data_IF_536467142086
#
_entry.id   IF_536467142086
#
_cell.length_a   1.000
_cell.length_b   1.000
_cell.length_c   1.000
_cell.angle_alpha   90.00
_cell.angle_beta   90.00
_cell.angle_gamma   90.00
#
_symmetry.space_group_name_H-M   'P 1'
#
loop_
_entity.id
_entity.type
_entity.pdbx_description
1 polymer ?
#
# COMPACT_ATOMS: atom_id res chain seq x y z
N UNK A 1 -26.54 5.71 -9.77
CA UNK A 1 -26.73 4.04 -11.41
C UNK A 1 -25.11 4.25 -12.47
N UNK A 2 -24.39 3.10 -12.30
CA UNK A 2 -23.24 2.68 -12.16
C UNK A 2 -23.30 2.77 -13.85
N UNK A 3 -23.62 2.23 -14.69
CA UNK A 3 -23.82 1.72 -16.14
C UNK A 3 -25.18 0.77 -16.67
N UNK A 4 -25.76 0.90 -17.86
CA UNK A 4 -26.41 -0.55 -18.30
C UNK A 4 -27.51 -0.45 -17.46
N UNK A 5 -28.09 -0.17 -17.00
CA UNK A 5 -29.06 -0.81 -15.75
C UNK A 5 -28.86 -0.60 -14.51
N UNK A 6 -27.44 -0.71 -14.25
CA UNK A 6 -27.40 -1.15 -12.71
C UNK A 6 -27.45 -0.20 -11.98
N UNK A 7 -28.33 -0.26 -10.89
CA UNK A 7 -27.65 0.23 -9.81
C UNK A 7 -27.24 -0.03 -8.30
N UNK A 8 -26.68 1.08 -7.37
CA UNK A 8 -26.51 0.35 -5.89
C UNK A 8 -27.34 0.18 -5.17
N UNK A 9 -28.05 -0.02 -4.49
CA UNK A 9 -29.27 -1.09 -4.21
C UNK A 9 -29.38 -0.96 -2.87
N UNK A 10 -27.82 -1.45 -2.18
CA UNK A 10 -27.74 -1.11 -0.89
C UNK A 10 -26.26 -1.31 -0.20
N UNK A 11 -26.05 -1.64 1.24
CA UNK A 11 -25.29 -2.09 1.74
C UNK A 11 -25.39 -2.88 2.72
N UNK A 12 -24.35 -3.95 2.59
CA UNK A 12 -24.67 -5.40 3.74
C UNK A 12 -23.31 -5.24 4.27
N UNK A 13 -23.53 -5.34 5.41
CA UNK A 13 -22.50 -4.89 6.69
C UNK A 13 -22.04 -6.76 6.87
N UNK A 14 -20.71 -6.85 7.05
CA UNK A 14 -20.26 -8.19 7.32
C UNK A 14 -19.32 -8.27 8.89
N UNK A 15 -19.59 -8.49 9.69
CA UNK A 15 -19.07 -8.51 11.22
C UNK A 15 -17.50 -8.97 10.87
N UNK A 16 -16.66 -7.96 11.60
CA UNK A 16 -15.58 -7.97 12.08
C UNK A 16 -15.17 -8.84 13.24
N UNK A 17 -14.78 -9.99 13.91
CA UNK A 17 -14.61 -9.92 15.13
C UNK A 17 -13.14 -10.16 15.70
N UNK A 18 -13.25 -10.16 17.21
CA UNK A 18 -12.14 -9.98 18.04
C UNK A 18 -12.22 -12.23 17.95
N UNK A 19 -11.28 -12.13 17.73
CA UNK A 19 -10.97 -14.30 17.19
C UNK A 19 -10.85 -14.46 19.07
N UNK A 20 -9.99 -13.79 19.67
CA UNK A 20 -10.10 -14.31 21.66
C UNK A 20 -11.30 -14.65 22.22
N UNK A 21 -12.26 -13.32 21.99
CA UNK A 21 -13.56 -13.16 22.61
C UNK A 21 -14.61 -13.72 21.60
N UNK A 22 -14.53 -14.23 20.44
CA UNK A 22 -15.48 -13.93 19.43
C UNK A 22 -16.26 -12.83 19.05
N UNK A 23 -16.24 -11.24 20.03
CA UNK A 23 -17.29 -10.44 19.89
C UNK A 23 -17.08 -9.72 19.04
N UNK A 24 -18.28 -9.17 18.57
CA UNK A 24 -17.91 -7.93 16.75
C UNK A 24 -17.03 -7.01 17.22
N UNK A 25 -16.30 -6.55 16.38
CA UNK A 25 -15.39 -5.58 16.78
C UNK A 25 -15.49 -4.17 16.04
N UNK A 26 -15.76 -4.71 14.71
CA UNK A 26 -16.36 -3.80 13.76
C UNK A 26 -17.08 -4.41 12.22
N UNK A 27 -17.30 -3.57 11.54
CA UNK A 27 -17.42 -4.34 10.17
C UNK A 27 -17.09 -3.63 8.90
N UNK A 28 -17.42 -4.64 7.78
CA UNK A 28 -16.81 -4.64 6.75
C UNK A 28 -18.09 -3.90 5.54
N UNK A 29 -18.13 -2.67 4.92
CA UNK A 29 -19.00 -2.42 4.20
C UNK A 29 -19.01 -3.37 3.19
N UNK A 30 -20.37 -3.93 2.56
CA UNK A 30 -20.16 -4.18 1.25
C UNK A 30 -21.31 -3.85 0.57
N UNK A 31 -20.87 -3.21 -0.86
CA UNK A 31 -21.98 -2.42 -1.84
C UNK A 31 -22.37 -3.61 -2.13
N UNK A 32 -23.73 -3.50 -2.61
CA UNK A 32 -25.03 -4.68 -2.96
C UNK A 32 -25.74 -3.50 -4.69
N UNK A 33 -25.57 -4.35 -5.62
CA UNK A 33 -26.21 -4.06 -6.82
C UNK A 33 -26.93 -4.89 -7.07
N UNK A 34 -28.40 -3.99 -8.00
CA UNK A 34 -28.94 -4.84 -8.82
C UNK A 34 -29.34 -4.10 -10.58
N UNK A 35 -29.97 -5.32 -11.56
CA UNK A 35 -30.19 -4.63 -12.69
C UNK A 35 -31.82 -4.82 -12.76
N UNK A 36 -32.43 -5.23 -13.90
CA UNK A 36 -33.58 -5.05 -14.28
C UNK A 36 -33.68 -6.45 -14.25
N UNK A 37 -33.02 -7.29 -14.19
CA UNK A 37 -33.19 -9.02 -14.64
C UNK A 37 -32.41 -9.60 -12.68
N UNK A 38 -32.34 -8.85 -12.18
CA UNK A 38 -31.79 -8.63 -10.43
C UNK A 38 -30.60 -8.46 -9.67
N UNK A 39 -29.95 -9.46 -9.06
CA UNK A 39 -29.04 -8.90 -8.18
C UNK A 39 -27.65 -8.92 -9.15
N UNK A 40 -26.61 -8.45 -8.96
CA UNK A 40 -25.35 -8.17 -9.54
C UNK A 40 -24.60 -8.19 -8.95
N UNK A 41 -23.92 -8.81 -8.71
CA UNK A 41 -22.05 -9.03 -8.13
C UNK A 41 -21.11 -7.59 -7.99
N UNK A 42 -20.50 -7.01 -7.25
CA UNK A 42 -20.00 -6.31 -7.06
C UNK A 42 -18.68 -6.63 -8.17
N UNK A 43 -18.11 -7.33 -8.67
CA UNK A 43 -17.34 -7.41 -9.49
C UNK A 43 -17.35 -6.85 -11.10
N UNK A 44 -18.85 -7.40 -11.46
CA UNK A 44 -19.34 -7.05 -12.85
C UNK A 44 -19.99 -4.98 -12.59
N UNK A 45 -20.27 -5.28 -11.61
CA UNK A 45 -21.11 -4.10 -11.54
C UNK A 45 -19.60 -2.92 -11.82
N UNK A 46 -18.69 -3.07 -10.95
CA UNK A 46 -17.45 -2.68 -10.80
C UNK A 46 -16.22 -2.43 -12.70
N UNK A 47 -16.42 -3.81 -12.81
CA UNK A 47 -16.08 -3.66 -14.39
C UNK A 47 -16.70 -2.89 -15.35
N UNK A 48 -17.67 -2.68 -14.94
CA UNK A 48 -18.96 -2.09 -16.24
C UNK A 48 -18.45 -0.18 -16.01
N UNK A 49 -18.40 -0.41 -14.64
CA UNK A 49 -18.17 1.33 -14.40
C UNK A 49 -16.76 1.59 -14.52
N UNK A 50 -15.57 0.64 -14.74
CA UNK A 50 -14.09 0.74 -15.20
C UNK A 50 -14.49 1.07 -16.89
N UNK A 51 -15.33 0.25 -17.12
CA UNK A 51 -15.36 0.18 -18.93
C UNK A 51 -16.04 1.14 -19.13
N UNK A 52 -16.88 2.02 -18.48
CA UNK A 52 -17.45 3.44 -19.24
C UNK A 52 -16.74 4.29 -18.34
N UNK A 53 -16.16 4.27 -17.60
CA UNK A 53 -15.25 5.73 -17.20
C UNK A 53 -15.84 6.27 -16.11
N UNK A 54 -16.71 5.48 -15.52
CA UNK A 54 -17.73 6.16 -13.87
C UNK A 54 -17.26 5.64 -12.75
N UNK A 55 -16.27 5.07 -12.99
CA UNK A 55 -15.36 4.27 -11.81
C UNK A 55 -15.52 4.94 -10.34
N UNK A 56 -14.90 6.37 -10.58
CA UNK A 56 -14.46 6.78 -9.54
C UNK A 56 -16.12 7.66 -9.26
N UNK A 57 -17.65 7.54 -9.82
CA UNK A 57 -18.60 8.21 -9.25
C UNK A 57 -19.47 7.31 -8.95
N UNK A 58 -19.54 5.98 -9.25
CA UNK A 58 -19.98 5.04 -8.27
C UNK A 58 -19.45 4.44 -7.34
N UNK A 59 -17.65 4.47 -6.82
CA UNK A 59 -17.20 4.29 -5.89
C UNK A 59 -17.65 5.44 -4.47
N UNK A 60 -17.54 6.38 -5.58
CA UNK A 60 -18.20 7.50 -4.35
C UNK A 60 -19.33 7.69 -3.74
N UNK A 61 -20.16 7.12 -4.58
CA UNK A 61 -22.10 6.80 -4.37
C UNK A 61 -21.67 5.82 -3.32
N UNK A 62 -20.80 5.08 -3.17
CA UNK A 62 -21.29 3.57 -2.75
C UNK A 62 -20.47 4.05 -1.55
N UNK A 63 -19.39 4.98 -1.28
CA UNK A 63 -18.39 5.13 -0.40
C UNK A 63 -19.69 6.14 0.74
N UNK A 64 -20.66 7.01 0.05
CA UNK A 64 -21.51 7.96 0.79
C UNK A 64 -22.87 7.18 1.40
N UNK A 65 -23.27 5.67 0.43
CA UNK A 65 -24.32 5.22 0.66
C UNK A 65 -23.71 4.04 1.84
N UNK A 66 -22.42 3.63 2.33
CA UNK A 66 -22.57 3.08 3.14
C UNK A 66 -22.11 3.67 4.30
N UNK A 67 -21.68 5.05 4.73
CA UNK A 67 -21.69 5.52 5.98
C UNK A 67 -22.80 6.29 6.50
N UNK A 68 -23.95 6.74 5.03
CA UNK A 68 -25.15 6.56 5.33
C UNK A 68 -25.71 5.72 6.23
N UNK A 69 -26.05 4.35 5.89
CA UNK A 69 -26.53 3.09 5.88
C UNK A 69 -26.12 2.62 7.27
N UNK A 70 -24.70 3.13 7.88
CA UNK A 70 -24.32 2.58 8.37
C UNK A 70 -24.78 3.40 9.77
N UNK A 71 -25.34 5.17 9.74
CA UNK A 71 -25.93 5.63 10.66
C UNK A 71 -26.95 4.64 11.29
N UNK A 72 -27.75 4.13 10.67
CA UNK A 72 -28.64 3.41 11.62
C UNK A 72 -27.97 2.08 12.55
N UNK A 73 -26.99 1.55 12.67
CA UNK A 73 -26.37 1.24 13.72
C UNK A 73 -26.89 1.84 15.33
N UNK A 74 -26.83 2.95 15.25
CA UNK A 74 -26.91 3.52 16.42
C UNK A 74 -26.49 5.35 16.85
N UNK A 75 -26.00 5.70 15.06
CA UNK A 75 -25.09 6.90 15.36
C UNK A 75 -23.99 6.70 14.81
N UNK A 76 -23.62 7.55 13.62
CA UNK A 76 -22.52 7.60 12.77
C UNK A 76 -21.13 6.79 13.94
N UNK A 77 -21.23 8.08 15.01
CA UNK A 77 -20.02 7.67 16.02
C UNK A 77 -19.77 6.37 16.82
N UNK A 78 -20.63 5.76 16.77
CA UNK A 78 -20.81 3.89 17.38
C UNK A 78 -20.10 2.95 16.85
N UNK A 79 -19.65 2.65 15.78
CA UNK A 79 -19.13 1.87 14.84
C UNK A 79 -17.88 2.13 14.38
N UNK A 80 -17.19 1.10 14.17
CA UNK A 80 -15.69 0.83 13.39
C UNK A 80 -15.93 0.18 11.93
N UNK A 81 -15.95 1.01 11.21
CA UNK A 81 -16.16 0.53 9.75
C UNK A 81 -15.27 0.49 8.40
N UNK A 82 -15.19 -0.49 7.67
CA UNK A 82 -14.06 -0.85 7.03
C UNK A 82 -14.93 -0.75 5.71
N UNK A 83 -13.96 0.18 4.83
CA UNK A 83 -14.24 0.75 3.36
C UNK A 83 -13.41 0.16 2.45
N UNK A 84 -13.64 -0.35 1.12
CA UNK A 84 -13.26 -0.60 0.20
C UNK A 84 -13.11 0.51 -0.58
N UNK A 85 -12.27 1.37 -1.09
CA UNK A 85 -11.71 2.14 -2.35
C UNK A 85 -11.28 1.99 -4.00
N UNK A 86 -11.77 2.10 -4.10
CA UNK A 86 -11.07 2.11 -6.07
C UNK A 86 -9.61 3.22 -5.94
N UNK A 87 -8.44 2.88 -6.64
CA UNK A 87 -7.38 3.92 -6.34
C UNK A 87 -8.09 4.78 -7.14
N UNK A 88 -8.58 4.82 -8.45
CA UNK A 88 -8.84 5.97 -9.27
C UNK A 88 -9.70 7.56 -8.45
N UNK A 89 -10.69 6.67 -7.47
CA UNK A 89 -11.22 7.83 -6.80
C UNK A 89 -10.40 8.43 -5.39
N UNK A 90 -9.27 7.84 -4.95
CA UNK A 90 -8.36 8.31 -4.62
C UNK A 90 -7.07 9.28 -5.07
N UNK A 91 -6.87 9.15 -6.23
CA UNK A 91 -6.42 9.80 -7.21
C UNK A 91 -6.84 11.15 -7.45
N UNK A 92 -8.16 11.59 -6.70
CA UNK A 92 -9.25 13.15 -6.76
C UNK A 92 -8.11 13.74 -6.15
N UNK A 93 -7.88 15.19 -6.49
CA UNK A 93 -7.70 16.60 -6.35
C UNK A 93 -8.64 16.58 -4.53
N UNK A 94 -9.70 16.26 -4.56
CA UNK A 94 -10.59 16.06 -3.52
C UNK A 94 -11.20 14.99 -3.46
N UNK A 95 -11.09 14.05 -1.83
CA UNK A 95 -11.70 13.38 -1.58
C UNK A 95 -13.31 13.15 -1.65
N UNK A 96 -13.57 12.03 -1.56
CA UNK A 96 -15.20 11.99 -1.84
C UNK A 96 -15.44 12.94 -0.17
N UNK A 97 -17.42 12.73 -0.34
CA UNK A 97 -17.39 14.16 1.24
C UNK A 97 -17.47 12.90 2.21
N UNK A 98 -17.78 11.47 1.91
CA UNK A 98 -17.84 10.50 3.29
C UNK A 98 -16.46 10.43 3.85
N UNK A 99 -15.55 10.71 2.62
CA UNK A 99 -13.79 10.31 3.56
C UNK A 99 -13.86 11.75 4.25
N UNK A 100 -14.04 13.04 3.62
CA UNK A 100 -14.07 14.05 4.41
C UNK A 100 -14.25 14.50 5.78
N UNK A 101 -15.45 14.37 5.30
CA UNK A 101 -16.39 14.91 6.94
C UNK A 101 -17.34 13.48 7.07
N UNK A 102 -16.65 12.53 7.40
CA UNK A 102 -17.22 11.24 7.64
C UNK A 102 -16.33 10.87 9.05
N UNK A 103 -16.63 9.59 10.19
CA UNK A 103 -15.92 9.61 10.79
C UNK A 103 -14.43 8.78 10.64
N UNK A 104 -14.04 8.76 11.23
CA UNK A 104 -12.40 8.35 10.99
C UNK A 104 -12.75 6.25 10.54
N UNK A 105 -12.51 5.62 9.40
CA UNK A 105 -12.60 4.53 8.99
C UNK A 105 -11.50 3.99 8.76
N UNK A 106 -11.19 2.63 8.90
CA UNK A 106 -10.73 1.78 8.28
C UNK A 106 -10.68 1.68 6.65
N UNK A 107 -9.76 2.39 5.49
CA UNK A 107 -9.67 2.32 4.13
C UNK A 107 -8.94 1.05 3.79
N UNK A 108 -10.05 -0.03 2.81
CA UNK A 108 -9.43 -0.94 2.48
C UNK A 108 -8.79 -0.95 1.28
N UNK A 109 -7.46 -1.27 0.84
CA UNK A 109 -6.93 -0.38 -0.55
C UNK A 109 -6.58 -2.29 -0.90
N UNK A 110 -6.86 -2.63 -2.18
CA UNK A 110 -6.96 -4.05 -3.12
C UNK A 110 -5.30 -4.05 -3.48
N UNK A 111 -4.73 -5.11 -3.24
CA UNK A 111 -3.47 -5.83 -3.95
C UNK A 111 -2.99 -4.90 -5.24
N UNK A 112 -4.11 -5.58 -6.01
CA UNK A 112 -3.95 -4.56 -7.49
C UNK A 112 -3.42 -2.89 -7.70
N UNK A 113 -4.33 -2.40 -6.17
CA UNK A 113 -3.90 -0.59 -6.48
C UNK A 113 -2.49 -0.69 -5.95
N UNK A 114 -1.48 -1.49 -5.29
CA UNK A 114 -0.22 -1.51 -5.09
C UNK A 114 0.41 -1.27 -6.13
N UNK A 115 0.32 -2.40 -7.27
CA UNK A 115 1.15 -2.23 -8.91
C UNK A 115 1.00 -1.57 -9.82
N UNK A 116 0.08 -0.66 -9.74
CA UNK A 116 -0.09 0.50 -10.68
C UNK A 116 0.60 2.01 -10.46
N UNK A 117 0.48 2.37 -9.60
CA UNK A 117 1.16 3.62 -9.22
C UNK A 117 1.37 4.04 -7.66
N UNK A 118 2.25 3.66 -7.30
CA UNK A 118 2.89 3.21 -5.83
C UNK A 118 2.74 5.05 -5.36
N UNK A 119 3.85 5.40 -6.10
CA UNK A 119 3.72 7.15 -5.49
C UNK A 119 2.23 7.53 -5.51
N UNK A 120 1.04 7.72 -6.32
CA UNK A 120 -0.07 7.92 -6.32
C UNK A 120 -0.79 7.32 -5.01
N UNK A 121 -0.82 6.42 -4.54
CA UNK A 121 -1.58 5.92 -3.81
C UNK A 121 -0.80 5.79 -2.50
N UNK A 122 0.54 6.18 -2.55
CA UNK A 122 1.23 6.51 -1.16
C UNK A 122 0.67 7.93 -0.57
N UNK A 123 0.94 9.16 -1.79
CA UNK A 123 0.08 10.32 -1.45
C UNK A 123 -1.47 10.34 -1.27
N UNK A 124 -2.07 9.20 -1.40
CA UNK A 124 -3.37 9.27 -1.45
C UNK A 124 -3.33 8.93 0.20
N UNK A 125 -3.05 7.48 0.12
CA UNK A 125 -2.69 6.99 1.93
C UNK A 125 -2.30 8.16 3.06
N UNK A 126 -1.76 8.94 2.62
CA UNK A 126 -0.90 10.43 3.42
C UNK A 126 -1.94 11.38 3.77
N UNK A 127 -2.78 11.65 2.38
CA UNK A 127 -4.08 12.34 2.85
C UNK A 127 -5.20 11.99 3.71
N UNK A 128 -5.44 10.40 3.42
CA UNK A 128 -6.68 9.77 4.57
C UNK A 128 -6.08 9.59 5.60
N UNK A 129 -4.90 9.54 6.34
CA UNK A 129 -3.82 9.39 7.40
C UNK A 129 -4.35 11.21 8.17
N UNK A 130 -4.05 11.76 7.11
CA UNK A 130 -4.24 13.25 7.71
C UNK A 130 -5.99 13.54 8.31
N UNK A 131 -6.52 12.64 7.51
CA UNK A 131 -8.48 12.80 8.32
C UNK A 131 -8.41 11.91 9.29
N UNK A 132 -7.44 11.32 9.56
CA UNK A 132 -7.08 10.19 10.85
C UNK A 132 -8.17 9.05 10.21
N UNK A 133 -8.02 8.90 9.47
CA UNK A 133 -8.87 7.16 8.54
C UNK A 133 -7.16 6.12 8.80
N UNK A 134 -7.10 4.66 9.17
CA UNK A 134 -6.54 3.97 9.16
C UNK A 134 -6.46 2.92 7.68
N UNK A 135 -5.66 2.00 7.24
CA UNK A 135 -5.24 1.09 5.98
C UNK A 135 -5.82 -0.05 6.38
N UNK A 136 -6.02 -0.39 5.59
CA UNK A 136 -6.05 -1.99 5.45
C UNK A 136 -5.44 -2.35 3.96
N UNK A 137 -4.54 -3.45 3.85
CA UNK A 137 -4.30 -4.06 2.76
C UNK A 137 -5.32 -5.20 2.43
N UNK A 138 -5.97 -5.41 1.37
CA UNK A 138 -6.78 -6.51 1.36
C UNK A 138 -5.85 -7.70 0.52
N UNK A 139 -6.49 -8.72 0.54
CA UNK A 139 -6.41 -9.61 -0.40
C UNK A 139 -4.77 -10.08 -0.50
N UNK A 140 -3.85 -9.77 0.50
CA UNK A 140 -2.31 -9.56 0.59
C UNK A 140 -1.74 -10.77 0.62
N UNK A 141 -1.26 -11.14 -0.66
CA UNK A 141 -0.20 -12.63 -1.03
C UNK A 141 -0.85 -13.24 -2.70
N UNK A 142 -1.81 -12.69 -3.35
CA UNK A 142 -2.25 -12.58 -4.41
C UNK A 142 -1.21 -12.50 -5.47
N UNK A 143 -0.78 -11.28 -5.24
CA UNK A 143 0.75 -11.34 -5.79
C UNK A 143 2.05 -10.63 -5.07
N UNK A 144 3.12 -11.85 -5.32
CA UNK A 144 4.56 -11.58 -4.20
C UNK A 144 5.05 -10.71 -4.18
N UNK A 145 5.10 -9.99 -5.25
CA UNK A 145 5.56 -8.72 -5.41
C UNK A 145 5.17 -7.39 -4.50
N UNK A 146 3.94 -7.79 -3.89
CA UNK A 146 3.42 -6.53 -3.22
C UNK A 146 3.74 -6.83 -1.67
N UNK A 147 3.90 -7.73 -1.41
CA UNK A 147 4.60 -7.57 -0.08
C UNK A 147 5.81 -7.00 0.46
N UNK A 148 6.65 -6.80 -0.63
CA UNK A 148 7.97 -5.62 -0.35
C UNK A 148 6.96 -4.30 -0.60
N UNK A 149 5.95 -4.03 -0.44
CA UNK A 149 5.40 -2.39 -0.33
C UNK A 149 5.34 -2.62 0.89
N UNK A 150 4.93 -3.42 2.08
CA UNK A 150 4.27 -3.50 2.99
C UNK A 150 4.78 -2.29 3.59
N UNK A 151 5.92 -2.35 3.94
CA UNK A 151 7.05 -1.38 4.84
C UNK A 151 6.67 0.31 4.69
N UNK A 152 6.24 0.50 3.25
CA UNK A 152 6.30 1.17 1.70
C UNK A 152 4.42 2.34 2.20
N UNK A 153 3.66 0.62 2.51
CA UNK A 153 2.46 1.46 2.90
C UNK A 153 2.19 1.56 4.34
N UNK A 154 3.06 0.86 4.85
CA UNK A 154 2.46 0.84 6.72
C UNK A 154 1.33 0.60 6.83
N UNK A 155 0.24 -0.38 6.53
CA UNK A 155 -0.65 -0.93 6.71
C UNK A 155 -1.15 -0.92 7.93
N UNK A 156 -2.33 -0.60 9.00
CA UNK A 156 -1.97 -0.87 10.08
C UNK A 156 -3.39 -2.35 10.23
N UNK A 157 -3.81 -2.96 8.75
CA UNK A 157 -4.80 -3.77 9.52
C UNK A 157 -4.03 -4.52 7.66
N UNK A 158 -3.70 -6.02 8.06
CA UNK A 158 -3.57 -6.93 6.81
C UNK A 158 -4.49 -7.95 7.20
N UNK A 159 -5.17 -8.04 5.82
CA UNK A 159 -6.25 -8.66 5.55
C UNK A 159 -5.20 -10.75 4.52
N UNK A 160 -5.96 -10.84 5.00
CA UNK A 160 -5.47 -12.38 4.93
C UNK A 160 -6.61 -13.06 4.01
N UNK A 161 -6.42 -13.35 2.72
CA UNK A 161 -7.33 -14.44 1.84
C UNK A 161 -7.23 -15.60 2.41
N UNK A 162 -9.22 -16.00 2.17
CA UNK A 162 -9.61 -17.20 2.64
C UNK A 162 -8.53 -18.36 1.99
N UNK A 163 -8.14 -18.47 0.48
CA UNK A 163 -7.35 -19.18 -0.05
C UNK A 163 -6.15 -19.81 1.39
N UNK A 164 -5.71 -18.69 1.75
CA UNK A 164 -4.30 -19.01 2.85
C UNK A 164 -4.89 -19.81 4.06
N UNK A 165 -6.10 -19.82 4.71
CA UNK A 165 -6.69 -20.36 5.83
C UNK A 165 -7.16 -21.65 4.86
N UNK A 166 -7.66 -22.04 4.01
CA UNK A 166 -8.78 -22.98 3.57
C UNK A 166 -7.82 -23.94 2.66
N UNK A 167 -6.47 -23.96 1.94
CA UNK A 167 -5.77 -24.92 1.43
C UNK A 167 -4.59 -25.23 2.97
N UNK A 168 -3.87 -26.56 2.47
CA UNK A 168 -2.96 -27.10 2.65
C UNK A 168 -1.96 -26.21 2.44
N UNK A 169 -1.33 -25.61 3.88
CA UNK A 169 -0.13 -24.88 3.48
C UNK A 169 1.20 -25.22 2.23
N UNK A 170 1.57 -24.61 1.55
CA UNK A 170 2.18 -24.67 0.71
C UNK A 170 3.69 -23.95 1.12
N UNK A 171 4.62 -23.62 -0.37
CA UNK A 171 5.74 -23.31 -0.04
C UNK A 171 5.08 -21.37 -0.30
N UNK A 172 4.06 -20.99 -0.87
CA UNK A 172 3.70 -19.68 -0.63
C UNK A 172 3.26 -18.89 -0.07
N UNK A 173 2.30 -19.73 0.82
CA UNK A 173 1.95 -19.27 1.84
C UNK A 173 2.77 -19.20 3.30
N UNK A 174 3.75 -20.06 3.05
CA UNK A 174 5.20 -20.11 4.21
C UNK A 174 5.76 -18.58 3.89
N UNK A 175 6.06 -18.06 2.51
CA UNK A 175 6.56 -16.65 2.29
C UNK A 175 5.42 -16.27 2.87
N UNK A 176 4.43 -15.58 3.00
CA UNK A 176 3.42 -14.91 3.18
C UNK A 176 3.33 -14.57 4.42
N UNK A 177 3.10 -16.02 5.30
CA UNK A 177 3.60 -16.12 6.72
C UNK A 177 4.26 -15.45 7.50
N UNK A 178 5.83 -15.44 6.34
CA UNK A 178 7.10 -14.97 7.02
C UNK A 178 7.34 -13.86 6.86
N UNK A 179 7.03 -13.22 5.62
CA UNK A 179 6.44 -11.40 5.50
C UNK A 179 5.63 -10.47 6.22
N UNK A 180 4.86 -11.62 6.89
CA UNK A 180 3.24 -10.56 7.27
C UNK A 180 4.18 -10.70 9.32
N UNK A 181 4.98 -12.41 9.63
CA UNK A 181 5.18 -12.19 10.59
C UNK A 181 6.47 -11.15 11.14
N UNK A 182 7.10 -10.78 9.71
CA UNK A 182 8.32 -10.07 10.18
C UNK A 182 7.53 -8.23 10.31
N UNK A 183 6.77 -8.30 9.42
CA UNK A 183 5.93 -6.95 9.21
C UNK A 183 4.98 -6.54 10.07
N UNK A 184 4.53 -7.72 11.07
CA UNK A 184 3.63 -8.06 12.24
C UNK A 184 4.42 -7.88 13.40
N UNK A 185 5.62 -8.22 13.59
CA UNK A 185 6.75 -8.47 14.56
C UNK A 185 7.08 -6.83 14.98
N UNK A 186 7.48 -6.03 14.04
CA UNK A 186 8.31 -4.54 14.05
C UNK A 186 6.69 -3.39 13.56
N UNK A 187 5.72 -3.54 13.27
CA UNK A 187 4.75 -3.02 13.53
C UNK A 187 3.65 -3.57 14.26
N UNK A 188 2.90 -2.19 14.85
CA UNK A 188 1.58 -3.03 15.23
C UNK A 188 -0.02 -3.42 14.81
N UNK A 189 0.57 -3.73 13.47
CA UNK A 189 -0.52 -3.99 12.37
C UNK A 189 -1.06 -5.29 12.82
N UNK A 190 -2.17 -5.18 12.93
CA UNK A 190 -3.13 -5.89 13.37
C UNK A 190 -3.66 -6.80 11.88
N UNK A 191 -3.67 -7.99 11.82
CA UNK A 191 -3.71 -9.27 11.23
C UNK A 191 -5.59 -10.09 11.11
N UNK A 192 -5.88 -9.50 10.27
CA UNK A 192 -7.42 -9.76 9.76
C UNK A 192 -7.45 -11.40 8.88
N UNK A 193 -8.10 -12.51 9.41
CA UNK A 193 -8.48 -13.44 8.70
C UNK A 193 -9.89 -13.79 7.87
N UNK A 194 -9.89 -13.70 6.25
CA UNK A 194 -11.11 -13.97 6.26
C UNK A 194 -11.60 -14.98 5.67
N UNK A 195 -12.62 -15.18 5.16
CA UNK A 195 -13.55 -16.26 4.79
C UNK A 195 -13.49 -17.35 6.10
N UNK A 196 -13.60 -17.47 7.02
CA UNK A 196 -13.54 -18.09 8.24
C UNK A 196 -15.01 -19.04 8.53
N UNK A 197 -15.36 -20.24 7.80
CA UNK A 197 -16.10 -21.03 7.77
C UNK A 197 -16.88 -22.25 9.05
N UNK A 198 -15.09 -22.56 9.44
CA UNK A 198 -15.31 -23.76 10.92
C UNK A 198 -14.65 -23.74 11.50
N UNK A 199 -14.42 -23.77 12.32
CA UNK A 199 -12.99 -23.68 13.33
C UNK A 199 -11.92 -24.35 12.88
N UNK A 200 -11.86 -25.00 11.93
CA UNK A 200 -10.09 -25.14 11.33
C UNK A 200 -9.92 -24.62 11.16
N UNK A 201 -10.38 -23.34 10.03
CA UNK A 201 -10.17 -22.13 9.63
C UNK A 201 -9.77 -20.97 10.70
N UNK A 202 -10.57 -21.02 11.35
CA UNK A 202 -10.04 -20.46 12.93
C UNK A 202 -8.67 -20.82 13.26
N UNK A 203 -8.54 -22.30 13.33
CA UNK A 203 -7.32 -22.77 14.18
C UNK A 203 -6.44 -22.29 13.11
N UNK A 204 -6.43 -22.75 11.61
CA UNK A 204 -5.50 -22.29 10.74
C UNK A 204 -4.76 -20.57 10.92
N UNK A 205 -6.01 -19.82 11.04
CA UNK A 205 -5.94 -18.28 10.97
C UNK A 205 -4.77 -18.01 12.35
N UNK A 206 -5.35 -18.36 13.46
CA UNK A 206 -4.83 -17.66 14.72
C UNK A 206 -3.19 -18.44 14.28
N UNK A 207 -2.97 -19.92 13.66
CA UNK A 207 -1.58 -20.23 13.64
C UNK A 207 -1.19 -19.30 12.63
N UNK A 208 -1.78 -18.30 11.42
CA UNK A 208 -1.08 -17.15 11.18
C UNK A 208 -0.82 -15.86 11.64
N UNK A 209 -1.21 -15.92 12.90
CA UNK A 209 -1.48 -14.63 13.44
C UNK A 209 -1.96 -13.88 13.33
N UNK A 210 -3.13 -14.43 13.05
CA UNK A 210 -4.43 -13.30 12.86
C UNK A 210 -5.06 -13.35 14.44
N UNK A 211 -5.55 -12.23 14.98
CA UNK A 211 -6.30 -11.42 15.70
C UNK A 211 -7.65 -11.25 15.62
N UNK A 212 -8.02 -10.95 14.56
CA UNK A 212 -8.91 -10.25 13.87
C UNK A 212 -9.64 -11.81 12.89
N UNK A 213 -10.99 -11.80 12.89
CA UNK A 213 -11.38 -13.12 11.52
C UNK A 213 -12.88 -12.32 11.41
N UNK A 214 -12.89 -12.23 10.24
CA UNK A 214 -14.34 -12.58 9.33
C UNK A 214 -14.73 -13.86 8.70
N UNK A 215 -15.89 -13.73 8.62
CA UNK A 215 -16.48 -14.80 7.50
C UNK A 215 -18.00 -15.70 7.83
N UNK A 216 -18.09 -16.34 7.43
CA UNK A 216 -19.63 -17.14 7.54
C UNK A 216 -19.57 -17.73 9.24
N UNK A 217 -19.17 -18.41 9.62
CA UNK A 217 -18.74 -18.69 11.16
C UNK A 217 -18.86 -17.70 11.98
N UNK A 218 -18.89 -16.59 12.10
CA UNK A 218 -19.15 -15.29 12.93
C UNK A 218 -20.18 -14.80 12.42
N UNK A 219 -20.45 -15.04 11.07
CA UNK A 219 -21.68 -13.92 10.30
C UNK A 219 -21.51 -13.79 9.11
N UNK A 220 -23.31 -13.99 8.37
CA UNK A 220 -23.22 -13.15 6.81
C UNK A 220 -23.26 -11.54 7.01
N UNK A 221 -22.59 -11.45 5.37
CA UNK A 221 -23.40 -9.80 5.41
C UNK A 221 -24.34 -9.51 5.18
N UNK A 222 -25.32 -8.80 5.99
CA UNK A 222 -26.79 -8.69 6.28
C UNK A 222 -27.12 -6.51 6.22
N UNK A 223 -27.90 -6.58 6.00
CA UNK A 223 -28.10 -5.05 6.06
C UNK A 223 -28.03 -4.70 7.20
N UNK A 224 -28.07 -3.04 7.59
CA UNK A 224 -27.89 -2.54 8.83
C UNK A 224 -29.30 -2.60 9.86
N UNK A 225 -30.25 -3.00 9.90
CA UNK A 225 -31.41 -3.45 10.57
C UNK A 225 -30.75 -5.38 11.25
N UNK A 226 -30.53 -5.89 10.82
CA UNK A 226 -30.11 -7.24 10.70
C UNK A 226 -28.72 -7.70 10.74
N UNK A 227 -27.82 -6.71 11.12
CA UNK A 227 -26.37 -7.06 11.01
C UNK A 227 -26.20 -7.12 12.77
N UNK A 228 -25.33 -7.75 13.34
CA UNK A 228 -25.16 -7.72 14.51
C UNK A 228 -24.49 -6.63 14.84
N UNK A 229 -24.87 -6.22 16.42
CA UNK A 229 -24.66 -4.93 16.83
C UNK A 229 -22.92 -5.66 17.19
N UNK A 230 -22.44 -3.77 17.25
CA UNK A 230 -20.71 -4.33 17.77
C UNK A 230 -20.92 -3.93 19.46
N UNK A 231 -20.60 -4.82 19.81
CA UNK A 231 -20.72 -5.38 21.35
C UNK A 231 -19.33 -4.84 22.10
N UNK A 232 -19.20 -3.71 21.90
CA UNK A 232 -17.99 -2.67 22.49
C UNK A 232 -18.47 -1.88 23.30
N UNK A 233 -17.96 -1.13 24.45
CA UNK A 233 -17.93 -0.11 25.27
C UNK A 233 -17.18 1.11 24.23
N UNK A 234 -17.91 2.36 25.07
CA UNK A 234 -16.96 3.74 23.96
C UNK A 234 -15.33 3.49 24.81
N UNK A 235 -14.90 2.83 25.57
CA UNK A 235 -13.49 2.78 25.73
C UNK A 235 -12.90 1.97 25.06
N UNK A 236 -13.49 0.88 24.88
CA UNK A 236 -13.13 -0.11 24.04
C UNK A 236 -12.58 0.22 22.66
N UNK A 237 -13.56 0.91 22.24
CA UNK A 237 -13.55 1.60 20.42
C UNK A 237 -12.62 2.57 20.36
N UNK A 238 -12.30 3.11 21.82
CA UNK A 238 -11.11 4.25 21.68
C UNK A 238 -10.32 3.42 21.49
N UNK A 239 -9.89 2.80 22.52
CA UNK A 239 -8.62 1.57 22.64
C UNK A 239 -8.53 0.85 21.39
N UNK A 240 -9.63 0.63 20.59
CA UNK A 240 -9.08 0.03 19.25
C UNK A 240 -9.39 0.90 18.08
N UNK A 241 -9.31 2.00 18.09
CA UNK A 241 -9.05 3.11 17.11
C UNK A 241 -7.60 3.70 17.65
N UNK A 242 -7.07 3.72 18.90
CA UNK A 242 -5.66 3.78 18.90
C UNK A 242 -5.12 2.88 18.52
N UNK A 243 -5.33 1.64 18.97
CA UNK A 243 -4.04 0.57 17.82
C UNK A 243 -4.35 0.37 16.46
N UNK A 244 -5.66 0.65 16.13
CA UNK A 244 -5.86 0.05 14.48
C UNK A 244 -5.07 1.62 13.92
N UNK A 245 -4.80 2.83 14.43
CA UNK A 245 -4.37 4.10 13.94
C UNK A 245 -2.91 4.28 14.57
N UNK A 246 -2.41 3.72 15.04
CA UNK A 246 -0.85 3.47 15.47
C UNK A 246 0.28 3.29 14.43
N UNK A 247 -0.01 2.78 13.35
CA UNK A 247 0.85 2.48 12.34
C UNK A 247 0.60 3.75 11.78
N UNK A 248 -0.45 4.68 10.95
CA UNK A 248 -0.38 5.61 10.96
C UNK A 248 0.10 6.55 11.26
N UNK A 249 0.36 6.93 12.76
CA UNK A 249 0.89 8.22 13.35
C UNK A 249 2.54 8.11 12.90
N UNK A 250 3.19 6.68 13.00
CA UNK A 250 4.61 6.45 13.00
C UNK A 250 5.16 6.82 11.46
N UNK A 251 4.02 6.53 10.36
CA UNK A 251 3.86 6.63 9.31
C UNK A 251 3.97 7.97 8.27
N UNK A 252 3.11 8.52 8.67
CA UNK A 252 2.49 9.85 8.86
C UNK A 252 4.06 11.33 8.80
N UNK A 253 4.49 11.09 9.83
CA UNK A 253 5.66 11.27 10.48
C UNK A 253 6.65 11.92 9.35
N UNK A 254 6.79 11.24 8.11
CA UNK A 254 8.25 11.43 7.09
C UNK A 254 7.84 12.84 6.40
N UNK A 255 8.65 13.86 6.97
CA UNK A 255 8.51 14.64 5.98
C UNK A 255 9.12 14.49 4.66
N UNK A 256 8.01 14.84 3.24
CA UNK A 256 7.98 14.13 1.80
C UNK A 256 8.47 15.44 1.47
N UNK A 257 9.38 16.89 2.27
CA UNK A 257 10.08 18.15 1.61
C UNK A 257 11.56 17.96 1.39
N UNK A 258 11.91 16.93 2.14
CA UNK A 258 13.13 16.44 1.52
C UNK A 258 13.30 15.31 0.56
N UNK A 259 14.71 15.42 0.34
CA UNK A 259 14.80 14.73 -0.84
C UNK A 259 15.64 13.31 0.05
N UNK A 260 16.04 11.95 -1.05
CA UNK A 260 16.25 11.07 -0.25
C UNK A 260 17.90 11.23 0.42
N UNK A 261 18.78 12.16 -0.53
CA UNK A 261 20.09 11.93 0.18
C UNK A 261 20.12 13.51 1.56
N UNK A 262 18.96 14.18 1.58
CA UNK A 262 18.79 15.19 2.34
C UNK A 262 18.15 14.53 3.41
N UNK A 263 17.54 13.76 3.68
CA UNK A 263 16.92 12.86 4.83
C UNK A 263 17.68 12.05 5.42
N UNK A 264 18.87 11.30 4.46
CA UNK A 264 19.78 10.33 5.12
C UNK A 264 21.08 10.95 5.59
N UNK A 265 21.39 12.34 4.87
CA UNK A 265 22.16 13.24 5.18
C UNK A 265 22.24 13.42 6.58
N UNK A 266 21.20 13.69 7.39
CA UNK A 266 20.60 14.35 8.93
C UNK A 266 20.94 13.53 9.54
N UNK A 267 21.36 12.13 9.29
CA UNK A 267 21.09 11.38 10.35
C UNK A 267 22.63 10.59 10.19
N UNK A 268 23.11 10.52 9.21
CA UNK A 268 24.78 10.25 9.08
C UNK A 268 25.10 10.92 8.22
N UNK A 269 26.43 11.63 8.44
CA UNK A 269 27.33 12.06 7.94
C UNK A 269 27.76 11.55 6.59
N UNK A 270 28.20 12.75 5.35
CA UNK A 270 27.93 12.40 3.58
C UNK A 270 29.56 12.12 3.89
N UNK A 271 29.80 11.19 2.58
CA UNK A 271 31.69 10.76 2.62
C UNK A 271 31.52 11.05 0.77
N UNK A 272 32.73 11.32 1.18
CA UNK A 272 32.99 12.27 -0.46
C UNK A 272 33.64 10.54 -1.37
N UNK A 273 33.65 10.03 -2.56
CA UNK A 273 33.83 9.44 -3.22
C UNK A 273 33.99 10.19 -4.77
N UNK A 274 34.62 9.00 -5.50
CA UNK A 274 34.53 9.16 -7.00
C UNK A 274 33.42 8.45 -7.52
N UNK A 275 33.10 8.66 -8.60
CA UNK A 275 31.72 7.80 -9.37
C UNK A 275 31.92 6.58 -9.35
N UNK A 276 33.52 6.04 -9.83
CA UNK A 276 34.02 4.90 -10.15
C UNK A 276 33.31 3.98 -8.65
N UNK A 277 33.38 4.29 -7.57
CA UNK A 277 33.45 3.56 -6.50
C UNK A 277 32.09 3.18 -6.30
N UNK A 278 31.00 4.45 -5.91
CA UNK A 278 29.33 4.53 -6.39
C UNK A 278 29.28 3.91 -7.64
N UNK A 279 29.85 3.50 -8.74
CA UNK A 279 28.92 2.18 -9.71
C UNK A 279 28.59 1.22 -9.23
N UNK A 280 30.32 0.89 -8.80
CA UNK A 280 30.18 -0.44 -8.07
C UNK A 280 29.23 -0.95 -6.68
N UNK A 281 28.91 0.00 -5.95
CA UNK A 281 28.29 0.20 -5.17
C UNK A 281 26.81 -0.36 -5.66
N UNK A 282 26.49 0.93 -6.13
CA UNK A 282 25.44 0.78 -7.26
C UNK A 282 24.31 -0.47 -7.59
N UNK A 283 25.39 -1.41 -8.51
CA UNK A 283 25.54 -2.39 -8.94
C UNK A 283 25.07 -3.76 -7.87
N UNK A 284 25.89 -3.65 -6.66
CA UNK A 284 26.13 -4.77 -5.97
C UNK A 284 24.47 -4.58 -5.14
N UNK A 285 23.88 -3.44 -5.04
CA UNK A 285 22.46 -3.04 -4.66
C UNK A 285 21.47 -3.61 -5.53
N UNK A 286 21.75 -3.47 -6.80
CA UNK A 286 21.12 -4.19 -7.59
C UNK A 286 20.82 -5.81 -7.79
N UNK A 287 22.30 -5.72 -7.49
CA UNK A 287 22.63 -7.79 -7.27
C UNK A 287 21.62 -8.55 -6.10
N UNK A 288 21.62 -7.49 -5.20
CA UNK A 288 20.58 -7.82 -4.00
C UNK A 288 19.32 -7.62 -4.59
N UNK A 289 18.57 -6.64 -5.19
CA UNK A 289 17.36 -6.81 -5.41
C UNK A 289 17.45 -7.75 -6.33
N UNK A 290 18.26 -8.34 -7.28
CA UNK A 290 17.72 -9.32 -8.22
C UNK A 290 18.09 -10.89 -7.30
N UNK A 291 18.38 -10.83 -5.84
CA UNK A 291 18.47 -11.97 -5.53
C UNK A 291 17.26 -12.08 -4.40
N UNK A 292 16.47 -11.16 -4.55
CA UNK A 292 15.44 -10.70 -3.52
C UNK A 292 14.07 -11.19 -4.30
N UNK A 293 14.54 -11.41 -5.69
CA UNK A 293 12.95 -11.83 -7.03
C UNK A 293 11.68 -10.82 -6.62
N UNK A 294 10.76 -11.63 -6.88
CA UNK A 294 9.44 -11.05 -6.83
C UNK A 294 9.16 -10.43 -5.14
N UNK A 295 9.92 -10.19 -4.43
CA UNK A 295 9.48 -9.55 -3.09
C UNK A 295 10.69 -8.01 -3.07
N UNK A 296 11.31 -7.69 -4.10
CA UNK A 296 11.92 -6.85 -4.10
C UNK A 296 11.54 -5.51 -4.65
N UNK A 297 11.86 -4.56 -4.13
CA UNK A 297 11.51 -2.87 -4.33
C UNK A 297 12.70 -2.51 -4.67
N UNK A 298 12.95 -2.05 -6.15
CA UNK A 298 14.39 -0.90 -6.42
C UNK A 298 13.95 -0.05 -6.92
N UNK A 299 14.19 1.27 -6.39
CA UNK A 299 13.89 2.60 -6.98
C UNK A 299 15.44 2.81 -7.41
N UNK A 300 15.34 4.13 -8.28
CA UNK A 300 16.47 4.37 -9.12
C UNK A 300 16.33 5.92 -9.97
N UNK A 301 17.20 6.66 -9.10
CA UNK A 301 17.52 8.07 -10.35
C UNK A 301 18.92 8.13 -10.60
N UNK A 302 18.24 8.76 -11.90
CA UNK A 302 19.52 9.43 -13.14
C UNK A 302 19.43 10.47 -12.93
N UNK A 303 20.09 11.58 -13.15
CA UNK A 303 20.49 13.12 -13.45
C UNK A 303 20.09 13.29 -14.88
N UNK A 304 20.01 12.15 -15.78
CA UNK A 304 19.65 12.01 -17.04
C UNK A 304 19.27 11.44 -17.51
N UNK A 305 18.38 11.23 -18.44
CA UNK A 305 17.81 9.60 -19.17
C UNK A 305 18.84 8.99 -19.70
N UNK A 306 19.59 9.86 -20.64
CA UNK A 306 21.17 9.47 -21.60
C UNK A 306 22.22 8.64 -20.63
N UNK A 307 21.77 9.00 -19.45
CA UNK A 307 22.77 7.59 -18.07
C UNK A 307 21.93 6.06 -18.12
N UNK A 308 20.59 6.43 -18.25
CA UNK A 308 19.91 4.67 -18.84
C UNK A 308 20.85 3.99 -19.90
N UNK A 309 21.58 3.92 -19.93
CA UNK A 309 22.74 3.10 -20.66
C UNK A 309 21.76 1.92 -21.50
N UNK A 310 22.28 1.55 -22.78
CA UNK A 310 21.31 0.11 -23.07
C UNK A 310 21.74 -1.41 -21.96
N UNK A 311 23.28 -0.92 -21.34
CA UNK A 311 23.23 -2.42 -20.64
C UNK A 311 22.52 -2.26 -18.97
N UNK A 312 22.33 -0.79 -18.71
CA UNK A 312 21.83 -0.74 -17.59
C UNK A 312 20.44 -0.85 -17.94
N UNK A 313 19.27 -0.81 -18.78
CA UNK A 313 18.11 -1.51 -19.35
C UNK A 313 17.86 -2.59 -19.65
N UNK A 314 18.84 -3.14 -20.26
CA UNK A 314 18.90 -4.74 -20.10
C UNK A 314 18.99 -5.19 -18.83
N UNK A 315 19.44 -4.94 -17.61
CA UNK A 315 19.73 -5.30 -16.38
C UNK A 315 18.58 -5.03 -15.74
N UNK A 316 17.59 -4.30 -15.73
CA UNK A 316 16.67 -3.50 -15.43
C UNK A 316 15.24 -4.17 -15.91
N UNK A 317 15.47 -4.57 -17.52
CA UNK A 317 14.12 -5.52 -17.82
C UNK A 317 14.20 -6.64 -17.00
N UNK A 318 15.71 -7.09 -17.22
CA UNK A 318 15.98 -8.67 -16.41
C UNK A 318 15.38 -8.75 -15.19
N UNK A 319 15.59 -7.60 -14.23
CA UNK A 319 15.12 -7.39 -12.80
C UNK A 319 13.19 -7.76 -13.02
N UNK A 320 12.78 -6.82 -13.94
CA UNK A 320 11.07 -6.63 -13.37
C UNK A 320 10.70 -8.32 -14.29
N UNK A 321 11.37 -8.68 -14.92
CA UNK A 321 11.35 -10.36 -15.97
C UNK A 321 11.04 -11.10 -14.28
N UNK A 322 11.66 -11.15 -13.12
CA UNK A 322 11.56 -11.57 -11.91
C UNK A 322 10.98 -11.50 -11.18
N UNK A 323 10.16 -10.34 -11.06
CA UNK A 323 9.33 -9.63 -10.08
C UNK A 323 9.42 -8.70 -9.02
N UNK A 324 10.36 -7.97 -9.70
CA UNK A 324 10.99 -6.80 -8.77
C UNK A 324 10.24 -5.61 -9.31
N UNK A 325 9.39 -5.19 -7.95
CA UNK A 325 9.04 -3.73 -8.36
C UNK A 325 10.00 -2.57 -8.64
N UNK A 326 10.48 -1.91 -9.84
CA UNK A 326 11.36 -1.08 -10.13
C UNK A 326 10.38 -0.17 -10.58
N UNK A 327 10.83 1.04 -10.04
CA UNK A 327 10.63 2.63 -10.72
C UNK A 327 12.26 3.32 -10.62
N UNK A 328 11.63 3.64 -11.96
CA UNK A 328 13.22 4.65 -12.44
C UNK A 328 12.81 6.24 -12.63
N UNK A 329 13.41 7.26 -11.94
CA UNK A 329 13.41 8.63 -12.27
C UNK A 329 14.36 9.07 -12.57
N UNK A 330 14.06 9.69 -14.19
CA UNK A 330 14.86 10.55 -14.97
C UNK A 330 14.61 11.87 -15.11
N UNK A 331 15.63 13.03 -15.27
CA UNK A 331 15.51 14.15 -15.61
C UNK A 331 16.11 14.04 -17.31
N UNK A 332 15.06 15.10 -18.24
CA UNK A 332 14.64 14.46 -19.38
C UNK A 332 13.55 13.75 -20.15
N UNK A 333 13.78 12.68 -20.75
CA UNK A 333 12.54 11.95 -21.39
C UNK A 333 12.56 10.68 -20.26
N UNK A 334 12.03 9.81 -20.73
CA UNK A 334 11.65 8.68 -20.12
C UNK A 334 12.80 8.09 -20.25
N UNK A 335 12.93 6.83 -18.78
CA UNK A 335 13.86 5.77 -19.12
C UNK A 335 13.67 4.64 -20.14
N UNK A 336 12.30 4.71 -20.72
CA UNK A 336 11.89 3.88 -21.48
C UNK A 336 11.88 2.19 -21.08
N UNK A 337 12.12 2.16 -20.24
CA UNK A 337 11.60 0.69 -19.78
C UNK A 337 9.78 0.35 -19.64
N UNK A 338 9.87 -1.17 -20.74
CA UNK A 338 8.61 -1.68 -20.56
C UNK A 338 7.79 -1.70 -19.02
N UNK A 339 6.43 -1.68 -19.81
CA UNK A 339 5.72 -2.12 -18.31
C UNK A 339 6.15 -3.43 -17.88
N UNK A 340 6.09 -4.12 -16.32
CA UNK A 340 5.26 -3.01 -15.50
C UNK A 340 6.61 -2.32 -15.12
N UNK A 341 7.58 -2.09 -15.70
CA UNK A 341 8.37 -0.98 -14.86
C UNK A 341 8.02 0.63 -15.11
N UNK A 342 7.80 1.44 -13.74
CA UNK A 342 7.65 2.61 -13.18
C UNK A 342 8.43 3.90 -14.07
N UNK A 343 8.51 4.71 -15.10
CA UNK A 343 8.94 5.66 -15.62
C UNK A 343 8.59 7.17 -15.37
N UNK A 344 9.66 7.59 -14.30
CA UNK A 344 8.90 8.50 -13.77
C UNK A 344 9.91 9.82 -14.75
N UNK A 345 9.66 11.24 -15.27
CA UNK A 345 10.19 11.95 -15.34
C UNK A 345 10.20 12.96 -14.68
N UNK A 346 11.47 14.02 -14.01
CA UNK A 346 11.56 14.72 -13.24
C UNK A 346 12.15 16.10 -14.02
N UNK A 347 11.65 17.24 -13.45
CA UNK A 347 12.32 18.34 -13.97
C UNK A 347 13.02 18.94 -13.79
N UNK A 348 13.97 19.33 -14.64
CA UNK A 348 15.29 19.89 -14.65
C UNK A 348 15.62 20.78 -13.03
N UNK A 349 14.93 21.42 -12.49
CA UNK A 349 14.64 22.44 -11.83
C UNK A 349 14.49 21.79 -10.05
N UNK A 350 13.85 20.45 -10.29
CA UNK A 350 13.83 19.84 -9.20
C UNK A 350 15.14 19.33 -8.73
N UNK A 351 15.13 19.65 -7.03
CA UNK A 351 16.04 18.72 -6.42
C UNK A 351 16.48 17.38 -6.33
N UNK A 352 15.29 16.14 -6.99
CA UNK A 352 15.90 15.19 -7.07
C UNK A 352 16.79 15.07 -8.58
N UNK A 353 16.85 16.31 -9.51
CA UNK A 353 17.85 15.81 -10.88
C UNK A 353 19.43 16.57 -10.31
N UNK A 354 19.50 16.89 -9.36
CA UNK A 354 21.00 16.28 -8.83
C UNK A 354 20.93 14.99 -7.73
N UNK A 355 20.80 14.34 -7.49
CA UNK A 355 21.19 12.66 -7.11
C UNK A 355 21.48 12.02 -7.49
N UNK A 356 21.87 10.88 -7.07
CA UNK A 356 21.99 9.70 -7.65
C UNK A 356 21.49 8.68 -6.15
N UNK A 357 20.07 8.02 -6.36
CA UNK A 357 19.79 7.23 -5.65
C UNK A 357 19.59 5.77 -5.99
N UNK A 358 19.72 4.67 -5.52
CA UNK A 358 19.58 3.44 -5.85
C UNK A 358 19.02 2.87 -4.12
N UNK A 359 17.97 2.68 -4.39
CA UNK A 359 17.31 2.10 -3.10
C UNK A 359 16.75 0.78 -3.29
N UNK A 360 16.80 -0.30 -2.36
CA UNK A 360 16.81 -1.77 -2.21
C UNK A 360 15.72 -1.47 -1.31
N UNK A 361 14.62 -2.12 -1.37
CA UNK A 361 13.93 -3.19 -0.26
C UNK A 361 13.28 -4.69 -0.38
N UNK A 362 13.62 -5.50 0.59
CA UNK A 362 13.30 -6.77 0.37
C UNK A 362 12.55 -6.79 1.85
N UNK A 363 11.63 -7.96 1.93
CA UNK A 363 11.69 -8.71 3.01
C UNK A 363 12.30 -8.71 4.20
N UNK A 364 13.33 -9.25 4.21
CA UNK A 364 14.83 -9.46 5.03
C UNK A 364 16.17 -8.48 4.67
N UNK A 365 15.98 -7.69 3.78
CA UNK A 365 17.08 -6.55 3.63
C UNK A 365 16.37 -5.12 3.14
N UNK A 366 17.25 -4.16 3.74
CA UNK A 366 17.16 -2.49 2.54
C UNK A 366 18.71 -2.12 2.69
N UNK A 367 18.46 -1.25 1.73
CA UNK A 367 19.78 -0.68 1.58
C UNK A 367 19.47 0.91 1.07
N UNK A 368 20.12 1.98 1.14
CA UNK A 368 19.98 2.96 0.17
C UNK A 368 21.56 3.76 0.19
N UNK A 369 21.57 3.63 -1.28
CA UNK A 369 22.76 4.32 -1.54
C UNK A 369 22.33 5.73 -1.84
N UNK A 370 22.37 6.92 -1.52
CA UNK A 370 22.03 8.18 -2.25
C UNK A 370 23.12 9.32 -2.06
N UNK A 371 23.14 9.97 -2.58
CA UNK A 371 24.64 11.09 -3.30
C UNK A 371 24.42 11.84 -4.23
N UNK A 372 24.87 12.60 -3.94
CA UNK A 372 24.82 14.31 -4.54
C UNK A 372 26.08 14.88 -5.33
N UNK A 373 26.45 14.83 -6.20
CA UNK A 373 27.17 15.47 -6.95
C UNK A 373 27.95 17.01 -6.74
N UNK A 374 28.92 16.76 -6.59
CA UNK A 374 30.23 18.14 -5.40
C UNK A 374 30.53 19.07 -6.97
N UNK A 375 29.79 19.78 -7.42
CA UNK A 375 29.93 20.77 -8.58
C UNK A 375 29.84 20.05 -9.63
N UNK A 376 28.87 20.29 -10.72
CA UNK A 376 28.56 20.06 -12.08
C UNK A 376 29.93 20.06 -12.54
N UNK A 377 30.69 19.06 -12.84
CA UNK A 377 32.16 19.10 -13.68
C UNK A 377 31.65 17.84 -14.82
N UNK A 378 31.37 18.07 -16.18
CA UNK A 378 31.68 17.25 -17.21
C UNK A 378 32.35 16.03 -17.55
N UNK A 379 33.58 16.36 -16.14
CA UNK A 379 34.51 15.46 -16.48
C UNK A 379 34.57 14.11 -15.30
N UNK A 380 35.42 13.16 -16.08
CA UNK A 380 35.12 11.50 -15.65
C UNK A 380 36.04 11.41 -14.44
N UNK A 381 36.28 12.29 -13.77
CA UNK A 381 36.34 12.44 -12.07
C UNK A 381 35.54 12.83 -11.11
N UNK A 382 34.27 13.22 -11.50
CA UNK A 382 33.30 13.91 -10.68
C UNK A 382 33.31 12.91 -8.98
N UNK A 383 33.28 13.90 -8.03
CA UNK A 383 32.91 13.82 -7.00
C UNK A 383 31.90 13.58 -6.89
N UNK A 384 31.62 12.53 -5.93
CA UNK A 384 30.00 12.69 -4.66
C UNK A 384 29.68 13.11 -3.73
N UNK A 385 28.63 13.85 -2.59
CA UNK A 385 28.62 13.52 -1.64
C UNK A 385 27.66 12.59 -1.45
N UNK A 386 27.73 11.19 -0.44
CA UNK A 386 26.88 9.93 -0.85
C UNK A 386 27.08 9.52 0.78
N UNK A 387 26.22 8.80 0.86
CA UNK A 387 25.68 8.32 2.11
C UNK A 387 25.26 6.82 1.26
N UNK A 388 25.56 5.95 2.12
CA UNK A 388 25.09 4.11 1.86
C UNK A 388 24.85 3.91 3.84
N UNK A 389 23.36 3.28 3.83
CA UNK A 389 23.26 2.86 4.83
C UNK A 389 22.30 1.33 5.19
N UNK A 390 22.48 0.31 5.64
CA UNK A 390 20.82 -0.41 5.66
C UNK A 390 20.13 -0.79 6.50
N UNK A 391 20.15 0.56 7.19
CA UNK A 391 19.34 0.95 8.35
C UNK A 391 17.64 0.85 7.70
N UNK A 392 16.91 -0.04 8.19
CA UNK A 392 15.79 -0.37 7.42
C UNK A 392 14.78 0.70 7.54
N UNK A 393 14.32 1.63 8.47
CA UNK A 393 13.66 2.60 9.05
C UNK A 393 14.28 3.55 8.22
N UNK A 394 15.29 4.11 8.29
CA UNK A 394 15.62 5.30 7.17
C UNK A 394 15.33 4.33 5.75
N UNK A 395 15.82 3.99 5.48
CA UNK A 395 16.02 3.48 4.07
C UNK A 395 14.21 3.67 3.57
N UNK A 396 13.15 3.29 4.06
CA UNK A 396 12.11 3.44 4.00
C UNK A 396 11.55 4.49 4.34
N UNK A 397 11.87 5.53 4.70
CA UNK A 397 11.79 7.04 4.78
C UNK A 397 12.31 7.70 3.55
N UNK A 398 13.62 7.05 3.10
CA UNK A 398 14.02 7.58 2.08
C UNK A 398 13.26 7.13 0.51
N UNK A 399 13.16 5.59 0.55
CA UNK A 399 12.04 5.37 -0.46
C UNK A 399 10.64 6.03 -0.55
N UNK A 400 10.28 6.22 0.17
CA UNK A 400 8.83 6.73 0.61
C UNK A 400 9.23 8.64 0.00
N UNK A 401 9.70 9.18 0.17
CA UNK A 401 10.33 10.48 0.38
C UNK A 401 10.50 10.40 -1.70
N UNK A 402 11.43 9.57 -2.34
CA UNK A 402 11.43 9.13 -3.71
C UNK A 402 10.16 8.96 -3.93
N UNK A 403 9.34 8.03 -3.80
CA UNK A 403 8.11 7.91 -4.50
C UNK A 403 7.16 9.10 -4.74
N UNK A 404 7.40 9.91 -3.26
CA UNK A 404 6.16 11.07 -3.24
C UNK A 404 6.61 12.60 -3.87
N UNK A 405 8.27 12.04 -4.62
CA UNK A 405 8.86 13.52 -4.92
C UNK A 405 8.01 13.44 -6.09
N UNK A 406 8.38 14.71 -7.13
CA UNK A 406 8.35 15.54 -8.11
C UNK A 406 7.14 15.59 -8.59
N UNK A 407 6.06 15.70 -7.45
CA UNK A 407 4.87 16.37 -7.62
C UNK A 407 4.43 17.29 -7.16
N UNK A 408 4.81 18.69 -7.84
CA UNK A 408 4.43 20.32 -8.04
C UNK A 408 3.35 20.33 -9.05
#
# INVERSE_FOLDING_TARGET
MVSGGIDIVGTAFQPIVEISSGRVVAHEALSRFADGDGTVTPDVAFSEAYASGRIESVDADCLERAVDEAGSFGGRDAHELFLNVEPPTLWRRELPAALRHGLPVTIEITERALGQDTGRLLGAIRRLRELGHAIAVDDLGAEPATLALLPLIAPDVIKLDMGLIRQQPDRHAARIMTAIADYAGRSEALVLAEGIENERHEVMARALGATLGQGWHYGRPAPASAAAPVATSREERTEWRAQVSRSAAAAAAVDTSATPFELVAAAIEPRRAERGLLLQVSRFLEERAAAGGDTAVLLATFQRDANVTPGTRARYEWLVDRGCLLTVFTVGESAGLPAPAQNRVIADDDRLAAEWDVIVLTADHAAALTAREVGPSEHPGSEYDFVLTTDRELVTRAARALLTSGRG
#
